data_IF_406248466785
#
_entry.id   IF_406248466785
#
_cell.length_a   1.000
_cell.length_b   1.000
_cell.length_c   1.000
_cell.angle_alpha   90.00
_cell.angle_beta   90.00
_cell.angle_gamma   90.00
#
_symmetry.space_group_name_H-M   'P 1'
#
loop_
_entity.id
_entity.type
_entity.pdbx_description
1 polymer ?
#
# COMPACT_ATOMS: atom_id res chain seq x y z
N UNK A 1 14.30 13.18 6.20
CA UNK A 1 13.06 12.38 5.51
C UNK A 1 11.56 12.92 5.77
N UNK A 2 10.58 12.30 5.57
CA UNK A 2 9.09 12.46 5.46
C UNK A 2 8.14 11.39 5.22
N UNK A 3 8.48 10.94 7.32
CA UNK A 3 7.88 9.56 6.96
C UNK A 3 6.08 9.11 7.09
N UNK A 4 5.16 8.65 6.39
CA UNK A 4 4.34 8.75 7.10
C UNK A 4 3.69 7.70 8.50
N UNK A 5 3.34 7.67 9.32
CA UNK A 5 3.72 7.32 10.82
C UNK A 5 2.41 6.11 10.72
N UNK A 6 1.64 6.09 9.90
CA UNK A 6 0.59 4.82 9.62
C UNK A 6 1.42 3.68 8.73
N UNK A 7 1.85 3.97 7.64
CA UNK A 7 2.60 3.20 6.57
C UNK A 7 3.81 2.81 6.79
N UNK A 8 4.48 3.66 8.03
CA UNK A 8 6.01 3.17 8.38
C UNK A 8 5.95 2.92 9.63
N UNK A 9 7.14 1.79 9.52
CA UNK A 9 7.42 0.85 11.20
C UNK A 9 8.62 1.67 11.62
N UNK A 10 7.91 2.89 12.37
CA UNK A 10 9.23 3.54 13.02
C UNK A 10 10.24 3.11 14.00
N UNK A 11 9.74 1.62 14.95
CA UNK A 11 10.21 0.72 15.83
C UNK A 11 11.61 -0.04 14.86
N UNK A 12 11.51 -0.22 13.61
CA UNK A 12 12.40 -0.42 12.75
C UNK A 12 14.19 0.29 12.84
N UNK A 13 13.51 1.97 12.89
CA UNK A 13 14.26 2.73 12.79
C UNK A 13 13.88 3.75 11.64
N UNK A 14 15.36 4.74 11.52
CA UNK A 14 15.04 5.98 10.77
C UNK A 14 14.96 5.66 9.38
N UNK A 15 14.46 6.50 8.68
CA UNK A 15 14.86 6.33 7.13
C UNK A 15 16.30 6.08 7.01
N UNK A 16 16.76 5.41 5.60
CA UNK A 16 17.56 5.45 4.64
C UNK A 16 18.60 6.60 4.67
N UNK A 17 20.10 7.00 5.11
CA UNK A 17 20.21 7.72 5.17
C UNK A 17 21.19 8.05 3.37
N UNK A 18 21.05 7.37 2.56
CA UNK A 18 21.47 7.15 1.28
C UNK A 18 20.36 7.57 0.26
N UNK A 19 19.38 6.32 0.35
CA UNK A 19 18.07 6.67 -0.64
C UNK A 19 17.10 7.74 -0.39
N UNK A 20 16.85 7.81 1.50
CA UNK A 20 15.94 8.64 2.17
C UNK A 20 14.81 7.66 2.01
N UNK A 21 14.96 6.18 1.97
CA UNK A 21 13.59 5.87 2.23
C UNK A 21 13.17 5.42 3.75
N UNK A 22 11.80 5.14 3.81
CA UNK A 22 11.45 5.31 5.24
C UNK A 22 11.41 3.69 5.20
N UNK A 23 11.53 2.97 6.64
CA UNK A 23 10.89 1.50 6.94
C UNK A 23 9.28 1.70 6.91
N UNK A 24 8.93 1.30 5.56
CA UNK A 24 7.59 0.74 5.41
C UNK A 24 7.28 -0.48 6.27
N UNK A 25 5.78 -0.11 6.25
CA UNK A 25 5.27 -1.90 7.03
C UNK A 25 4.92 -2.62 5.28
N UNK A 26 4.46 -3.86 5.75
CA UNK A 26 4.11 -4.49 4.50
C UNK A 26 3.10 -4.26 3.86
N UNK A 27 3.17 -4.51 2.53
CA UNK A 27 2.66 -4.19 1.31
C UNK A 27 2.14 -2.72 1.38
N UNK A 28 3.43 -1.74 2.09
CA UNK A 28 3.18 -0.29 1.88
C UNK A 28 4.33 0.14 0.93
N UNK A 29 4.30 1.21 -0.04
CA UNK A 29 5.22 1.59 -0.84
C UNK A 29 5.43 3.43 -0.84
N UNK A 30 6.36 3.74 -1.43
CA UNK A 30 6.52 5.26 -1.87
C UNK A 30 7.93 5.55 -0.78
N UNK A 31 8.36 6.32 -1.45
CA UNK A 31 9.43 6.82 -0.56
C UNK A 31 9.33 7.82 1.03
N UNK A 32 7.52 7.94 1.55
CA UNK A 32 7.25 8.52 2.53
C UNK A 32 6.66 7.10 3.35
N UNK A 33 6.44 6.03 2.29
CA UNK A 33 5.60 4.50 3.11
C UNK A 33 4.08 5.54 3.06
N UNK A 34 3.41 6.08 2.41
CA UNK A 34 2.18 6.66 1.83
C UNK A 34 1.09 6.33 1.31
N UNK A 35 1.46 5.12 0.52
CA UNK A 35 0.37 4.26 -0.57
C UNK A 35 0.97 2.77 -0.29
N UNK A 36 -0.41 2.24 -0.37
CA UNK A 36 -0.34 0.79 -0.45
C UNK A 36 -0.01 0.13 -2.17
N UNK A 37 0.52 -1.23 -1.70
CA UNK A 37 0.85 -1.87 -3.05
C UNK A 37 0.07 -2.08 -4.06
N UNK A 38 -0.24 -2.55 -5.27
CA UNK A 38 -1.17 -2.49 -6.00
C UNK A 38 -1.86 -4.00 -5.60
N UNK A 39 -3.05 -3.80 -5.60
CA UNK A 39 -4.39 -4.52 -4.51
C UNK A 39 -3.87 -5.12 -3.80
N UNK A 40 -3.71 -3.68 -3.10
CA UNK A 40 -3.93 -3.73 -1.54
C UNK A 40 -4.49 -2.49 -0.79
N UNK A 41 -5.07 -2.63 -0.05
CA UNK A 41 -5.87 -1.24 0.95
C UNK A 41 -5.66 -1.26 2.55
N UNK A 42 -6.20 -0.72 3.14
CA UNK A 42 -5.99 -0.54 4.85
C UNK A 42 -4.79 -0.03 5.54
N UNK A 43 -4.20 1.17 4.44
CA UNK A 43 -3.08 1.75 5.32
C UNK A 43 -3.54 2.14 6.72
N UNK A 44 -4.87 2.70 6.63
CA UNK A 44 -5.34 3.64 8.28
C UNK A 44 -5.06 2.11 9.41
N UNK A 45 -4.90 1.21 9.08
CA UNK A 45 -5.01 -0.25 9.74
C UNK A 45 -3.77 0.12 11.16
N UNK A 46 -2.36 0.76 10.57
CA UNK A 46 -1.04 1.43 11.13
C UNK A 46 -0.54 -0.04 10.93
N UNK A 47 -0.86 -1.23 10.61
CA UNK A 47 -0.14 -2.46 10.44
C UNK A 47 0.44 -2.46 9.00
N UNK A 48 0.34 -1.84 8.38
CA UNK A 48 0.31 -2.46 6.40
C UNK A 48 -0.76 -2.45 5.70
N UNK A 49 -0.91 -2.89 4.35
CA UNK A 49 -1.78 -2.56 3.77
C UNK A 49 -1.87 -4.14 3.59
N UNK A 50 -3.79 -4.29 3.92
CA UNK A 50 -4.25 -5.93 3.68
C UNK A 50 -4.19 -5.90 1.70
N UNK A 51 -4.05 -7.82 1.63
CA UNK A 51 -4.79 -7.62 -0.02
C UNK A 51 -5.85 -7.47 -0.03
N UNK A 52 -6.30 -7.10 -0.95
CA UNK A 52 -7.88 -6.68 -1.16
C UNK A 52 -8.37 -8.12 -1.81
N UNK A 53 -9.43 -8.37 -1.20
CA UNK A 53 -10.14 -9.25 -1.39
C UNK A 53 -11.56 -9.10 -2.21
N UNK A 54 -11.92 -8.59 -3.42
CA UNK A 54 -12.46 -8.48 -4.28
C UNK A 54 -12.92 -9.09 -5.54
N UNK A 55 -14.58 -9.37 -4.97
CA UNK A 55 -15.01 -10.80 -5.37
C UNK A 55 -14.38 -10.87 -7.14
N UNK A 56 -13.73 -12.12 -7.50
CA UNK A 56 -13.53 -11.90 -8.65
C UNK A 56 -14.48 -11.89 -9.65
N UNK A 57 -16.20 -11.64 -9.73
CA UNK A 57 -17.30 -11.43 -10.20
C UNK A 57 -17.31 -10.30 -10.50
N UNK A 58 -17.10 -9.15 -9.79
CA UNK A 58 -17.28 -7.95 -9.76
C UNK A 58 -16.21 -6.82 -10.08
N UNK A 59 -15.44 -7.93 -10.50
CA UNK A 59 -13.84 -6.85 -11.61
C UNK A 59 -14.44 -6.03 -12.21
N UNK A 60 -14.15 -4.79 -12.90
CA UNK A 60 -14.57 -4.44 -14.49
C UNK A 60 -12.89 -4.81 -15.23
N UNK A 61 -13.35 -5.76 -16.29
CA UNK A 61 -12.23 -5.96 -17.45
C UNK A 61 -11.33 -4.65 -17.72
N UNK A 62 -10.51 -4.56 -18.16
CA UNK A 62 -9.49 -3.65 -18.84
C UNK A 62 -9.62 -4.26 -20.36
N UNK A 63 -9.52 -3.69 -21.47
CA UNK A 63 -9.91 -3.49 -22.59
C UNK A 63 -8.76 -4.70 -23.21
N UNK A 64 -7.95 -5.69 -22.46
CA UNK A 64 -6.99 -6.49 -23.05
C UNK A 64 -7.44 -8.19 -22.09
N UNK A 65 -9.10 -7.99 -21.33
CA UNK A 65 -9.26 -8.89 -20.92
C UNK A 65 -9.03 -9.13 -19.78
N UNK A 66 -8.28 -8.67 -18.77
CA UNK A 66 -7.31 -8.51 -17.66
C UNK A 66 -8.53 -8.27 -16.61
N UNK A 67 -8.58 -8.74 -15.36
CA UNK A 67 -9.43 -8.13 -14.81
C UNK A 67 -8.67 -7.23 -13.41
N UNK A 68 -8.93 -6.01 -13.66
CA UNK A 68 -8.82 -4.69 -13.02
C UNK A 68 -9.91 -4.84 -11.76
N UNK A 69 -8.58 -5.36 -10.66
CA UNK A 69 -8.91 -5.22 -9.36
C UNK A 69 -9.02 -3.87 -8.84
N UNK A 70 -10.22 -3.05 -8.95
CA UNK A 70 -10.68 -2.09 -8.40
C UNK A 70 -10.68 -1.75 -6.96
N UNK A 71 -9.87 -2.26 -6.44
CA UNK A 71 -9.75 -1.79 -5.14
C UNK A 71 -8.71 -0.13 -5.02
N UNK A 72 -9.25 0.64 -4.50
CA UNK A 72 -8.49 1.71 -4.01
C UNK A 72 -7.51 1.86 -2.67
N UNK A 73 -7.21 2.52 -2.09
CA UNK A 73 -6.62 2.90 -0.63
C UNK A 73 -7.62 3.44 0.65
N UNK A 74 -8.45 3.95 -0.20
CA UNK A 74 -10.36 3.84 0.38
C UNK A 74 -11.45 3.19 -0.33
N UNK A 75 -11.33 2.43 -0.89
CA UNK A 75 -12.50 1.31 -1.19
C UNK A 75 -11.87 0.05 -1.24
N UNK A 76 -12.03 -1.12 -0.32
CA UNK A 76 -11.50 -2.21 -0.01
C UNK A 76 -11.92 -3.47 -1.16
#
# INVERSE_FOLDING_TARGET
CVCNNLGSNLTAGTCDRVTGQCPCHPNVIGMQCDQCAENHYDLSSGQGCSACDCDPNGVVLKQDGTPELQCNQFDG
#
